data_IF_530426270726
#
_entry.id   IF_530426270726
#
_cell.length_a   1.000
_cell.length_b   1.000
_cell.length_c   1.000
_cell.angle_alpha   90.00
_cell.angle_beta   90.00
_cell.angle_gamma   90.00
#
_symmetry.space_group_name_H-M   'P 1'
#
loop_
_entity.id
_entity.type
_entity.pdbx_description
1 polymer ?
#
# COMPACT_ATOMS: atom_id res chain seq x y z
N UNK A 1 36.58 20.25 15.04
CA UNK A 1 35.15 20.63 15.49
C UNK A 1 34.71 20.40 14.28
N UNK A 2 34.75 21.02 13.21
CA UNK A 2 33.59 21.54 11.71
C UNK A 2 33.79 19.92 11.13
N UNK A 3 34.22 18.99 10.95
CA UNK A 3 34.07 17.89 10.34
C UNK A 3 33.26 17.21 11.10
N UNK A 4 33.31 17.10 12.46
CA UNK A 4 32.20 16.08 13.25
C UNK A 4 30.50 16.52 12.78
N UNK A 5 30.62 17.73 13.26
CA UNK A 5 28.89 18.27 12.41
C UNK A 5 28.63 17.90 11.46
N UNK A 6 29.54 17.89 10.36
CA UNK A 6 28.61 17.97 9.06
C UNK A 6 28.83 16.50 9.10
N UNK A 7 29.53 15.51 9.69
CA UNK A 7 28.89 14.22 9.70
C UNK A 7 27.83 13.89 10.51
N UNK A 8 27.49 14.29 11.26
CA UNK A 8 26.21 14.19 12.05
C UNK A 8 25.05 14.95 11.61
N UNK A 9 25.54 16.14 10.42
CA UNK A 9 24.11 16.39 9.66
C UNK A 9 23.89 15.54 9.15
N UNK A 10 25.13 15.21 8.01
CA UNK A 10 24.85 14.15 7.24
C UNK A 10 23.72 12.65 7.50
N UNK A 11 24.04 12.32 8.92
CA UNK A 11 23.38 11.19 9.22
C UNK A 11 21.86 11.66 9.67
N UNK A 12 21.74 13.07 10.05
CA UNK A 12 20.18 13.18 10.54
C UNK A 12 19.55 13.36 8.95
N UNK A 13 19.89 13.77 7.55
CA UNK A 13 19.48 13.67 6.45
C UNK A 13 19.47 12.51 6.20
N UNK A 14 20.04 11.00 6.14
CA UNK A 14 20.04 9.68 5.58
C UNK A 14 19.03 9.16 6.83
N UNK A 15 18.75 9.85 8.27
CA UNK A 15 17.64 8.86 9.07
C UNK A 15 16.22 9.50 9.09
N UNK A 16 16.26 10.69 7.67
CA UNK A 16 14.76 11.52 7.70
C UNK A 16 13.95 10.65 6.63
N UNK A 17 15.23 10.26 5.65
CA UNK A 17 14.41 9.31 4.40
C UNK A 17 12.84 8.49 4.76
N UNK A 18 11.98 9.11 4.92
CA UNK A 18 10.61 8.46 4.73
C UNK A 18 10.61 7.70 3.64
N UNK A 19 10.83 6.25 3.92
CA UNK A 19 10.72 5.58 2.29
C UNK A 19 9.98 6.32 1.18
N UNK A 20 11.38 6.29 0.16
CA UNK A 20 10.96 6.84 -1.48
C UNK A 20 11.53 5.85 -2.19
N UNK A 21 10.84 4.32 -2.01
CA UNK A 21 10.59 3.42 -2.75
C UNK A 21 9.42 3.45 -3.71
N UNK A 22 9.08 3.62 -4.85
CA UNK A 22 7.77 3.20 -5.32
C UNK A 22 7.15 1.48 -4.48
N UNK A 23 6.35 1.50 -4.03
CA UNK A 23 6.31 -0.23 -3.72
C UNK A 23 6.15 -1.52 -4.50
N UNK A 24 5.95 -0.63 -5.73
CA UNK A 24 6.47 -1.69 -6.46
C UNK A 24 7.47 -2.17 -6.50
N UNK A 25 7.79 -3.49 -6.41
CA UNK A 25 9.10 -4.56 -6.30
C UNK A 25 9.62 -4.58 -7.70
N UNK A 26 11.14 -4.01 -7.09
CA UNK A 26 11.98 -4.11 -9.10
C UNK A 26 12.14 -5.44 -9.32
N UNK A 27 12.32 -6.74 -8.36
CA UNK A 27 12.05 -7.87 -8.97
C UNK A 27 10.36 -8.59 -9.27
N UNK A 28 10.39 -8.78 -10.49
CA UNK A 28 9.29 -9.52 -11.13
C UNK A 28 8.48 -10.35 -10.70
N UNK A 29 9.53 -11.18 -9.93
CA UNK A 29 8.54 -12.34 -9.18
C UNK A 29 8.58 -12.17 -7.97
N UNK A 30 8.39 -11.05 -7.33
CA UNK A 30 7.85 -9.96 -6.55
C UNK A 30 6.38 -9.54 -6.34
N UNK A 31 4.88 -9.99 -6.28
CA UNK A 31 4.12 -9.37 -6.33
C UNK A 31 3.88 -8.43 -5.30
N UNK A 32 3.39 -7.74 -5.03
CA UNK A 32 3.17 -6.54 -4.02
C UNK A 32 1.19 -6.68 -3.78
N UNK A 33 1.04 -7.16 -2.47
CA UNK A 33 -0.18 -7.60 -2.56
C UNK A 33 -0.95 -6.53 -1.81
N UNK A 34 -2.63 -6.52 -2.88
CA UNK A 34 -3.60 -5.33 -1.96
C UNK A 34 -3.88 -5.96 -0.93
N UNK A 35 -4.56 -7.08 -0.82
CA UNK A 35 -4.56 -7.95 0.64
C UNK A 35 -3.66 -8.77 0.78
N UNK A 36 -3.76 -9.18 2.46
CA UNK A 36 -2.62 -10.37 2.73
C UNK A 36 -3.47 -11.67 3.54
N UNK A 37 -5.19 -11.46 3.59
CA UNK A 37 -5.74 -12.10 4.14
C UNK A 37 -6.00 -13.48 3.40
N UNK A 38 -5.94 -14.64 4.26
CA UNK A 38 -5.95 -16.53 3.89
C UNK A 38 -7.04 -16.90 3.07
N UNK A 39 -7.90 -15.82 3.11
CA UNK A 39 -9.17 -15.84 2.71
C UNK A 39 -9.87 -15.84 1.30
N UNK A 40 -10.72 -16.58 0.59
CA UNK A 40 -11.20 -16.09 -0.43
C UNK A 40 -11.42 -15.21 -1.23
N UNK A 41 -10.57 -14.34 -2.17
CA UNK A 41 -10.49 -13.50 -2.37
C UNK A 41 -11.12 -13.34 -3.93
N UNK A 42 -12.15 -12.76 -4.77
CA UNK A 42 -12.42 -12.64 -6.26
C UNK A 42 -12.94 -11.43 -6.71
N UNK A 43 -13.32 -11.70 -7.99
CA UNK A 43 -14.00 -10.28 -8.86
C UNK A 43 -13.41 -8.91 -8.79
N UNK A 44 -12.15 -8.97 -8.73
CA UNK A 44 -11.44 -7.73 -8.39
C UNK A 44 -11.51 -6.69 -9.51
N UNK A 45 -12.38 -5.35 -9.00
CA UNK A 45 -12.02 -4.26 -10.16
C UNK A 45 -11.11 -2.87 -9.55
N UNK A 46 -11.07 -2.46 -10.71
CA UNK A 46 -9.86 -1.22 -10.79
C UNK A 46 -10.21 -0.02 -11.32
N UNK A 47 -10.16 1.17 -10.52
CA UNK A 47 -10.39 2.48 -11.34
C UNK A 47 -9.21 3.44 -10.93
N UNK A 48 -8.48 4.21 -11.59
CA UNK A 48 -7.59 5.27 -11.11
C UNK A 48 -8.16 6.46 -10.24
N UNK A 49 -7.54 6.72 -9.43
CA UNK A 49 -8.02 7.82 -8.37
C UNK A 49 -8.04 8.96 -8.75
N UNK A 50 -7.57 9.22 -9.61
CA UNK A 50 -7.63 10.82 -10.31
C UNK A 50 -6.15 11.88 -9.93
N UNK A 51 -4.98 10.92 -9.02
CA UNK A 51 -4.39 11.56 -8.67
C UNK A 51 -2.74 10.63 -8.65
N UNK A 52 -3.19 10.02 -9.84
CA UNK A 52 -2.47 8.48 -10.09
C UNK A 52 -2.31 7.45 -9.45
N UNK A 53 -2.99 7.50 -8.58
CA UNK A 53 -2.93 6.05 -7.99
C UNK A 53 -4.26 4.78 -8.43
N UNK A 54 -4.83 4.37 -7.37
CA UNK A 54 -6.00 3.55 -7.85
C UNK A 54 -7.09 2.88 -6.58
N UNK A 55 -8.02 2.67 -6.91
CA UNK A 55 -8.79 2.28 -5.86
C UNK A 55 -9.25 0.90 -6.54
N UNK A 56 -9.09 -0.34 -5.60
CA UNK A 56 -9.19 -1.82 -6.04
C UNK A 56 -10.40 -2.31 -5.35
N UNK A 57 -11.40 -3.03 -5.71
CA UNK A 57 -12.29 -3.79 -4.88
C UNK A 57 -12.41 -4.71 -5.25
N UNK A 58 -12.93 -5.46 -4.39
CA UNK A 58 -12.84 -7.62 -4.09
C UNK A 58 -14.07 -7.97 -3.54
N UNK A 59 -14.54 -9.40 -3.28
CA UNK A 59 -15.08 -9.86 -2.45
C UNK A 59 -14.36 -10.65 -1.90
N UNK A 60 -14.47 -10.82 -0.44
CA UNK A 60 -13.13 -11.53 0.17
C UNK A 60 -14.62 -12.17 1.33
N UNK A 61 -14.21 -13.39 1.44
CA UNK A 61 -15.00 -14.26 2.33
C UNK A 61 -14.41 -14.18 3.76
N UNK A 62 -13.46 -13.19 4.56
CA UNK A 62 -12.91 -13.41 5.44
C UNK A 62 -14.25 -13.45 7.04
N UNK A 63 -15.44 -12.96 6.56
CA UNK A 63 -16.17 -13.00 7.73
C UNK A 63 -17.36 -14.24 7.91
N UNK A 64 -17.02 -15.17 6.78
CA UNK A 64 -18.06 -16.30 6.42
C UNK A 64 -19.14 -15.76 5.65
N UNK A 65 -19.01 -14.80 5.15
CA UNK A 65 -20.10 -14.29 3.90
C UNK A 65 -19.02 -13.46 2.81
N UNK A 66 -19.62 -13.68 1.69
CA UNK A 66 -18.87 -12.47 0.76
C UNK A 66 -19.69 -10.73 1.08
N UNK A 67 -18.14 -9.92 1.18
CA UNK A 67 -18.45 -8.75 1.44
C UNK A 67 -17.80 -7.74 0.02
N UNK A 68 -18.03 -6.71 -0.05
CA UNK A 68 -16.88 -5.67 -0.31
C UNK A 68 -15.84 -4.92 0.17
N UNK A 69 -14.93 -5.39 -0.01
CA UNK A 69 -13.90 -4.68 0.05
C UNK A 69 -13.07 -3.74 -0.51
N UNK A 70 -12.30 -2.52 -0.32
CA UNK A 70 -11.63 -1.58 -0.88
C UNK A 70 -10.32 -1.62 -0.45
N UNK A 71 -9.25 -1.22 -1.11
CA UNK A 71 -8.14 -0.49 -1.26
C UNK A 71 -7.85 0.22 -2.22
N UNK A 72 -7.37 1.69 -1.40
CA UNK A 72 -6.74 2.79 -2.28
C UNK A 72 -5.19 2.46 -2.44
N UNK A 73 -4.62 2.53 -3.17
CA UNK A 73 -3.25 2.83 -3.40
C UNK A 73 -3.13 3.92 -4.01
N UNK A 74 -1.76 4.61 -3.80
CA UNK A 74 -1.13 5.97 -3.88
C UNK A 74 -0.61 5.84 -5.41
N UNK A 75 0.40 6.93 -5.94
CA UNK A 75 0.92 6.80 -7.16
C UNK A 75 2.62 6.29 -7.16
N UNK A 76 3.42 5.90 -5.85
CA UNK A 76 3.69 4.57 -5.20
C UNK A 76 3.22 3.41 -4.90
N UNK A 77 2.29 3.12 -5.08
CA UNK A 77 1.30 2.07 -4.79
C UNK A 77 1.85 1.46 -3.63
N UNK A 78 1.62 2.95 -2.48
CA UNK A 78 1.49 2.24 -0.96
C UNK A 78 -0.08 2.72 -0.30
N UNK A 79 -0.45 1.89 -0.40
CA UNK A 79 -1.81 1.59 0.64
C UNK A 79 -1.70 3.01 1.47
N UNK A 80 -3.61 3.45 0.79
CA UNK A 80 -3.80 4.85 1.22
C UNK A 80 -4.66 4.47 2.45
N UNK A 81 -5.76 3.43 2.79
CA UNK A 81 -6.83 3.07 3.69
C UNK A 81 -6.05 1.92 4.60
N UNK A 82 -6.48 2.40 5.79
CA UNK A 82 -5.81 1.28 6.79
C UNK A 82 -6.77 -0.20 6.40
N UNK A 83 -5.73 -1.50 6.11
CA UNK A 83 -6.31 -2.56 5.45
C UNK A 83 -7.44 -2.76 6.32
N UNK A 84 -8.13 -3.03 5.65
CA UNK A 84 -9.92 -3.86 6.01
C UNK A 84 -10.90 -3.19 5.73
N UNK A 85 -11.20 -1.58 5.79
CA UNK A 85 -12.29 -1.31 5.53
C UNK A 85 -12.84 -1.93 4.75
N UNK A 86 -14.20 -2.89 5.04
CA UNK A 86 -15.77 -2.83 4.58
C UNK A 86 -16.44 -2.29 3.92
N UNK A 87 -16.20 -1.87 2.88
CA UNK A 87 -17.36 -0.78 1.57
C UNK A 87 -18.77 -1.12 2.14
N UNK A 88 -18.74 -1.93 2.01
CA UNK A 88 -20.87 -2.46 2.38
C UNK A 88 -20.83 -3.24 3.65
N UNK A 89 -21.20 -3.20 4.70
CA UNK A 89 -21.51 -4.26 5.83
C UNK A 89 -23.16 -4.26 5.25
N UNK A 90 -23.48 -5.79 5.35
CA UNK A 90 -24.84 -6.72 4.95
C UNK A 90 -25.35 -6.64 6.78
#
# INVERSE_FOLDING_TARGET
MKKRILFSVLFLIVSLSGNIYSQWSTDPTVNNPICTEGHTQEYPAITGDGSGGAIITWDDYRDGNFNIYAQRINSSAAAQWAAEELLFPQ
#
